data_IF_061346346295
#
_entry.id   IF_061346346295
#
_cell.length_a   1.000
_cell.length_b   1.000
_cell.length_c   1.000
_cell.angle_alpha   90.00
_cell.angle_beta   90.00
_cell.angle_gamma   90.00
#
_symmetry.space_group_name_H-M   'P 1'
#
loop_
_entity.id
_entity.type
_entity.pdbx_description
1 polymer ?
#
# COMPACT_ATOMS: atom_id res chain seq x y z
N UNK A 1 -78.57 0.51 9.60
CA UNK A 1 -78.92 0.04 11.28
C UNK A 1 -77.72 -0.79 11.67
N UNK A 2 -76.79 -0.67 12.79
CA UNK A 2 -76.70 0.92 13.39
C UNK A 2 -75.68 0.56 13.81
N UNK A 3 -74.24 1.65 13.87
CA UNK A 3 -74.20 2.34 15.11
C UNK A 3 -73.85 1.95 16.70
N UNK A 4 -72.59 2.77 17.24
CA UNK A 4 -72.07 2.97 18.05
C UNK A 4 -71.57 1.33 18.93
N UNK A 5 -70.97 1.25 19.84
CA UNK A 5 -69.74 2.19 20.52
C UNK A 5 -68.71 2.16 20.92
N UNK A 6 -67.37 3.48 20.71
CA UNK A 6 -66.41 3.98 21.67
C UNK A 6 -65.55 3.00 22.74
N UNK A 7 -64.33 3.48 22.55
CA UNK A 7 -63.06 3.96 23.49
C UNK A 7 -62.51 2.63 24.92
N UNK A 8 -61.51 2.65 24.27
CA UNK A 8 -60.02 3.26 25.17
C UNK A 8 -58.68 2.86 24.68
N UNK A 9 -57.64 3.83 24.45
CA UNK A 9 -57.34 4.46 25.33
C UNK A 9 -55.73 3.65 25.96
N UNK A 10 -54.83 3.97 25.14
CA UNK A 10 -53.90 2.82 25.76
C UNK A 10 -52.27 3.69 24.96
N UNK A 11 -51.93 4.63 24.91
CA UNK A 11 -50.45 4.86 24.35
C UNK A 11 -49.43 4.25 25.46
N UNK A 12 -48.28 3.98 25.08
CA UNK A 12 -46.99 3.78 25.49
C UNK A 12 -46.06 3.82 24.56
N UNK A 13 -45.32 4.53 24.02
CA UNK A 13 -44.59 4.68 22.77
C UNK A 13 -42.45 4.23 24.06
N UNK A 14 -42.62 3.12 23.40
CA UNK A 14 -40.27 3.03 23.71
C UNK A 14 -39.84 2.84 22.29
N UNK A 15 -39.68 4.54 22.00
CA UNK A 15 -38.29 4.60 20.88
C UNK A 15 -37.16 4.50 21.50
N UNK A 16 -36.55 2.87 21.34
CA UNK A 16 -35.10 2.76 21.67
C UNK A 16 -34.23 3.85 21.41
N UNK A 17 -34.11 4.80 21.99
CA UNK A 17 -32.90 5.99 21.57
C UNK A 17 -31.77 5.01 21.35
N UNK A 18 -31.37 5.49 20.13
CA UNK A 18 -29.60 4.87 19.51
C UNK A 18 -28.77 6.05 20.10
N UNK A 19 -28.93 5.83 21.60
CA UNK A 19 -26.80 6.50 21.73
C UNK A 19 -26.32 6.39 21.30
N UNK A 20 -25.60 7.54 20.22
CA UNK A 20 -24.71 7.69 19.50
C UNK A 20 -23.66 8.62 20.44
N UNK A 21 -22.41 7.92 21.13
CA UNK A 21 -21.50 8.96 21.77
C UNK A 21 -21.21 9.99 20.68
N UNK A 22 -21.62 11.04 21.34
CA UNK A 22 -21.65 12.42 20.94
C UNK A 22 -20.59 12.86 21.45
N UNK A 23 -19.16 12.32 20.97
CA UNK A 23 -17.89 12.77 21.00
C UNK A 23 -17.77 14.44 20.86
N UNK A 24 -17.68 15.48 21.53
CA UNK A 24 -18.07 17.15 20.95
C UNK A 24 -16.56 17.05 19.94
N UNK A 25 -16.55 17.03 19.18
CA UNK A 25 -15.74 17.52 18.25
C UNK A 25 -15.56 19.17 18.62
N UNK A 26 -14.95 19.77 19.63
CA UNK A 26 -14.51 20.99 19.75
C UNK A 26 -14.02 21.83 18.53
N UNK A 27 -14.73 22.85 18.00
CA UNK A 27 -14.22 23.26 16.81
C UNK A 27 -13.22 24.34 17.18
N UNK A 28 -12.95 24.53 18.59
CA UNK A 28 -12.48 25.43 19.21
C UNK A 28 -10.61 26.09 17.69
N UNK A 29 -10.33 26.85 18.16
CA UNK A 29 -9.69 28.17 17.49
C UNK A 29 -8.41 26.65 16.49
N UNK A 30 -8.82 26.58 15.61
CA UNK A 30 -7.53 25.82 15.06
C UNK A 30 -5.92 26.60 15.12
N UNK A 31 -5.53 26.50 15.85
CA UNK A 31 -4.07 27.32 15.87
C UNK A 31 -3.86 26.90 14.56
N UNK A 32 -3.47 27.42 13.60
CA UNK A 32 -2.39 27.68 12.66
C UNK A 32 -1.37 26.76 12.86
N UNK A 33 -1.06 25.36 12.37
CA UNK A 33 0.34 24.66 12.80
C UNK A 33 1.46 24.48 11.71
N UNK A 34 1.65 26.19 12.27
CA UNK A 34 3.00 26.52 11.52
C UNK A 34 3.79 24.80 11.54
N UNK A 35 4.29 24.89 10.04
CA UNK A 35 5.70 23.93 10.15
C UNK A 35 6.30 24.02 11.32
N UNK A 36 6.74 22.66 11.85
CA UNK A 36 7.53 22.65 13.38
C UNK A 36 9.28 22.73 12.69
N UNK A 37 9.54 24.30 12.53
CA UNK A 37 10.99 24.25 12.38
C UNK A 37 11.59 23.25 12.75
N UNK A 38 12.38 22.51 11.85
CA UNK A 38 13.31 20.83 12.41
C UNK A 38 12.32 19.82 11.52
N UNK A 39 10.87 20.09 10.74
CA UNK A 39 10.53 19.21 10.10
C UNK A 39 11.29 18.91 8.69
N UNK A 40 12.24 17.80 8.47
CA UNK A 40 12.87 17.92 7.45
C UNK A 40 12.15 17.21 6.34
N UNK A 41 11.72 17.82 5.30
CA UNK A 41 10.67 17.07 4.18
C UNK A 41 11.41 15.76 3.71
N UNK A 42 10.50 14.82 3.71
CA UNK A 42 10.56 13.66 2.79
C UNK A 42 11.09 13.42 1.71
N UNK A 43 12.51 12.88 1.78
CA UNK A 43 13.43 12.20 0.95
C UNK A 43 12.43 11.70 -0.31
N UNK A 44 12.53 12.15 -1.67
CA UNK A 44 11.87 11.51 -3.09
C UNK A 44 12.76 10.37 -3.18
N UNK A 45 12.61 9.15 -3.98
CA UNK A 45 13.21 7.69 -4.03
C UNK A 45 13.63 7.78 -5.63
N UNK A 46 14.73 7.44 -5.90
CA UNK A 46 15.52 7.33 -7.19
C UNK A 46 14.80 6.06 -7.64
N UNK A 47 14.83 5.39 -7.37
CA UNK A 47 14.54 3.55 -7.72
C UNK A 47 13.25 3.19 -6.92
N UNK A 48 12.74 2.17 -6.91
CA UNK A 48 11.56 1.84 -6.47
C UNK A 48 11.39 0.27 -6.59
N UNK A 49 11.69 -0.61 -5.58
CA UNK A 49 11.39 -2.00 -6.19
C UNK A 49 10.90 -2.65 -5.17
N UNK A 50 10.03 -3.59 -6.25
CA UNK A 50 8.74 -3.84 -5.84
C UNK A 50 8.98 -5.77 -5.85
N UNK A 51 9.11 -6.26 -4.64
CA UNK A 51 8.71 -7.37 -4.48
C UNK A 51 7.30 -7.95 -4.58
N UNK A 52 7.30 -8.58 -5.56
CA UNK A 52 5.68 -9.56 -6.28
C UNK A 52 5.75 -10.87 -5.51
N UNK A 53 4.73 -10.77 -4.17
CA UNK A 53 4.81 -11.82 -3.38
C UNK A 53 3.96 -12.37 -3.38
N UNK A 54 3.34 -13.74 -3.10
CA UNK A 54 2.26 -14.63 -2.75
C UNK A 54 2.47 -15.88 -2.07
N UNK A 55 2.25 -15.97 -0.86
CA UNK A 55 2.50 -17.16 0.26
C UNK A 55 2.28 -18.59 -1.16
N UNK A 56 1.14 -18.96 -1.25
CA UNK A 56 0.85 -19.92 -2.56
C UNK A 56 1.90 -19.71 -3.37
N UNK A 57 3.29 -19.10 -3.62
CA UNK A 57 3.80 -19.09 -4.91
C UNK A 57 5.02 -19.97 -4.34
N UNK A 58 5.88 -20.47 -5.03
CA UNK A 58 6.74 -21.15 -5.06
C UNK A 58 8.06 -20.75 -4.85
N UNK A 59 7.83 -19.65 -6.06
CA UNK A 59 8.90 -18.85 -6.28
C UNK A 59 9.00 -17.58 -5.21
N UNK A 60 8.14 -16.91 -4.61
CA UNK A 60 8.44 -16.05 -3.85
C UNK A 60 9.49 -16.98 -2.78
N UNK A 61 8.69 -18.03 -2.22
CA UNK A 61 9.29 -18.68 -1.42
C UNK A 61 11.46 -19.23 -1.67
N UNK A 62 11.26 -19.42 -2.51
CA UNK A 62 12.58 -19.68 -3.65
C UNK A 62 13.38 -18.15 -3.68
N UNK A 63 13.25 -17.52 -3.43
CA UNK A 63 13.59 -16.25 -3.19
C UNK A 63 14.19 -16.36 -1.89
N UNK A 64 14.40 -16.25 -0.88
CA UNK A 64 14.56 -16.70 0.44
C UNK A 64 14.50 -14.88 0.88
N UNK A 65 15.68 -14.85 1.63
CA UNK A 65 16.06 -13.27 2.12
C UNK A 65 16.55 -12.49 1.50
N UNK A 66 16.97 -12.59 0.26
CA UNK A 66 17.56 -12.12 -0.84
C UNK A 66 16.65 -10.00 -0.71
N UNK A 67 15.81 -10.24 -0.78
CA UNK A 67 15.01 -8.72 -0.84
C UNK A 67 15.30 -7.98 0.24
N UNK A 68 15.18 -8.42 1.43
CA UNK A 68 14.81 -8.44 3.06
C UNK A 68 16.32 -7.57 2.98
N UNK A 69 17.35 -8.85 2.66
CA UNK A 69 18.82 -8.41 2.88
C UNK A 69 19.77 -6.82 1.80
N UNK A 70 18.73 -6.51 0.77
CA UNK A 70 18.89 -5.65 -0.11
C UNK A 70 18.36 -4.38 0.58
N UNK A 71 17.15 -4.40 1.05
CA UNK A 71 16.80 -3.11 1.96
C UNK A 71 17.60 -3.34 3.42
N UNK A 72 17.89 -3.89 3.95
CA UNK A 72 18.92 -3.39 5.02
C UNK A 72 19.76 -3.35 4.99
N UNK A 73 20.66 -3.58 3.48
CA UNK A 73 22.18 -2.75 3.74
C UNK A 73 22.31 -1.68 2.04
N UNK A 74 20.73 -1.43 1.59
CA UNK A 74 20.80 -0.28 0.92
C UNK A 74 19.84 1.00 1.66
N UNK A 75 19.44 0.71 2.87
CA UNK A 75 18.28 1.82 3.28
C UNK A 75 18.95 3.25 3.60
N UNK A 76 19.95 3.65 3.51
CA UNK A 76 20.72 4.50 3.30
C UNK A 76 20.57 5.04 1.94
N UNK A 77 20.39 4.67 0.64
CA UNK A 77 20.33 4.93 -0.46
C UNK A 77 19.03 5.31 -0.92
N UNK A 78 18.63 6.15 -1.93
CA UNK A 78 17.53 6.91 -2.54
C UNK A 78 16.55 5.61 -2.94
N UNK A 79 16.33 4.46 -2.73
CA UNK A 79 15.95 3.37 -2.79
C UNK A 79 14.58 2.85 -2.10
N UNK A 80 13.00 3.46 -2.34
CA UNK A 80 12.15 2.82 -2.23
C UNK A 80 11.91 1.13 -2.01
N UNK A 81 12.11 0.26 -0.88
CA UNK A 81 11.33 -1.24 -1.28
C UNK A 81 10.01 -0.93 -0.91
N UNK A 82 9.31 -1.83 -1.28
CA UNK A 82 8.16 -2.02 -1.50
C UNK A 82 7.10 -3.32 -1.81
N UNK A 83 5.96 -4.05 -0.85
CA UNK A 83 5.93 -5.42 -1.03
C UNK A 83 4.62 -5.09 -1.56
N UNK A 84 4.14 -6.01 -2.47
CA UNK A 84 3.48 -6.50 -3.31
C UNK A 84 2.92 -7.91 -2.64
N UNK A 85 1.78 -7.45 -2.29
CA UNK A 85 0.85 -9.28 -1.57
C UNK A 85 0.29 -9.31 -2.92
N UNK A 86 -0.24 -10.67 -3.50
CA UNK A 86 -0.74 -11.26 -4.21
C UNK A 86 -1.51 -12.70 -3.85
N UNK A 87 -1.25 -12.64 -2.16
CA UNK A 87 -1.97 -13.60 -1.50
C UNK A 87 -3.57 -14.12 -1.40
N UNK A 88 -3.79 -12.99 -1.33
CA UNK A 88 -5.43 -12.71 -0.68
C UNK A 88 -6.05 -11.40 -2.21
N UNK A 89 -7.18 -11.18 -2.42
CA UNK A 89 -8.04 -9.94 -3.27
C UNK A 89 -7.84 -8.83 -2.71
N UNK A 90 -7.65 -8.85 -0.54
CA UNK A 90 -7.50 -7.64 -0.57
C UNK A 90 -5.96 -7.13 -0.28
N UNK A 91 -4.91 -8.07 -0.68
CA UNK A 91 -3.53 -7.64 -0.73
C UNK A 91 -3.20 -7.72 -2.04
N UNK A 92 -3.56 -7.89 -2.97
CA UNK A 92 -4.38 -7.46 -4.52
C UNK A 92 -5.08 -6.20 -4.70
N UNK A 93 -5.72 -5.41 -3.53
CA UNK A 93 -6.29 -4.43 -3.88
C UNK A 93 -5.48 -3.09 -3.50
N UNK A 94 -4.94 -3.38 -2.09
CA UNK A 94 -3.54 -2.74 -1.88
C UNK A 94 -2.40 -2.44 -2.61
N UNK A 95 -2.03 -3.15 -3.16
CA UNK A 95 -0.99 -3.66 -4.28
C UNK A 95 -1.41 -2.37 -5.28
N UNK A 96 -2.43 -2.60 -6.08
CA UNK A 96 -3.05 -2.00 -7.00
C UNK A 96 -3.01 -0.02 -6.89
N UNK A 97 -3.33 -0.54 -5.41
CA UNK A 97 -3.70 1.15 -4.66
C UNK A 97 -2.46 1.86 -4.39
N UNK A 98 -1.46 1.24 -3.82
CA UNK A 98 0.04 1.57 -3.95
C UNK A 98 0.55 1.68 -5.43
N UNK A 99 0.41 1.23 -5.91
CA UNK A 99 0.68 1.26 -7.49
C UNK A 99 0.35 2.40 -8.11
N UNK A 100 -1.38 2.61 -7.74
CA UNK A 100 -1.38 4.06 -8.38
C UNK A 100 -1.30 5.19 -7.57
N UNK A 101 -1.18 5.30 -5.94
CA UNK A 101 -0.82 6.09 -5.35
C UNK A 101 0.39 7.10 -5.61
N UNK A 102 1.55 6.23 -6.31
CA UNK A 102 2.90 6.53 -6.64
C UNK A 102 3.35 6.71 -8.08
N UNK A 103 1.98 6.75 -9.00
CA UNK A 103 1.39 7.44 -10.41
C UNK A 103 2.19 6.07 -11.68
N UNK A 104 2.38 4.74 -10.73
CA UNK A 104 2.37 3.09 -11.77
C UNK A 104 1.07 3.03 -12.32
N UNK A 105 0.22 3.29 -11.95
CA UNK A 105 -1.47 3.22 -12.68
C UNK A 105 -1.13 2.15 -14.06
N UNK A 106 -0.78 2.93 -14.70
CA UNK A 106 -0.14 2.23 -16.04
C UNK A 106 0.34 0.98 -16.24
N UNK A 107 1.58 0.93 -15.85
CA UNK A 107 2.43 -0.39 -15.52
C UNK A 107 2.09 -1.08 -14.58
N UNK A 108 0.74 -1.33 -14.34
CA UNK A 108 0.02 -2.57 -13.14
C UNK A 108 -0.74 -3.68 -14.50
N UNK A 109 -0.72 -2.89 -15.67
CA UNK A 109 -0.96 -3.93 -16.82
C UNK A 109 -0.10 -5.10 -16.89
N UNK A 110 1.20 -4.57 -16.96
CA UNK A 110 2.30 -5.11 -17.50
C UNK A 110 2.54 -6.61 -16.04
N UNK A 111 2.21 -6.27 -14.72
CA UNK A 111 2.32 -7.22 -13.79
C UNK A 111 1.30 -7.62 -12.51
N UNK A 112 0.12 -6.71 -12.66
CA UNK A 112 -0.92 -6.41 -11.66
C UNK A 112 -1.58 -8.03 -11.49
N UNK A 113 -1.52 -8.90 -12.73
CA UNK A 113 -2.73 -9.80 -12.52
C UNK A 113 -2.03 -10.70 -11.85
N UNK A 114 -1.04 -10.58 -11.16
CA UNK A 114 -0.12 -11.68 -9.98
C UNK A 114 0.30 -12.85 -10.81
N UNK A 115 0.50 -13.12 -12.01
CA UNK A 115 0.48 -14.04 -12.93
C UNK A 115 1.92 -13.95 -12.59
N UNK A 116 3.07 -13.27 -12.21
CA UNK A 116 4.24 -12.78 -12.45
C UNK A 116 4.94 -12.71 -10.77
N UNK A 117 4.52 -13.25 -10.19
CA UNK A 117 4.72 -13.29 -8.08
C UNK A 117 6.23 -13.76 -8.15
N UNK A 118 6.86 -14.00 -7.28
CA UNK A 118 9.05 -14.51 -7.21
C UNK A 118 9.43 -13.88 -8.39
N UNK A 119 9.42 -12.35 -8.57
CA UNK A 119 10.51 -11.59 -8.78
C UNK A 119 10.38 -10.13 -7.95
N UNK A 120 11.62 -9.45 -8.10
CA UNK A 120 11.90 -8.09 -7.30
C UNK A 120 11.53 -7.43 -8.99
N UNK A 121 10.69 -6.39 -8.99
CA UNK A 121 11.16 -5.06 -10.46
C UNK A 121 11.58 -4.16 -9.63
N UNK A 122 12.48 -4.05 -10.27
CA UNK A 122 13.16 -2.13 -10.18
C UNK A 122 12.68 -1.26 -11.49
N UNK A 123 12.01 -0.15 -11.20
CA UNK A 123 11.70 0.46 -11.59
C UNK A 123 12.06 2.27 -11.19
N UNK A 124 12.46 2.67 -12.31
CA UNK A 124 12.88 4.46 -12.23
C UNK A 124 11.83 5.08 -11.66
N UNK A 125 12.06 5.94 -10.81
CA UNK A 125 11.07 6.98 -10.13
C UNK A 125 10.49 7.96 -11.05
N UNK A 126 11.50 8.77 -11.49
CA UNK A 126 11.31 9.42 -13.08
C UNK A 126 10.72 9.54 -13.85
N UNK A 127 10.97 8.28 -14.33
CA UNK A 127 10.38 7.68 -16.08
C UNK A 127 9.09 6.86 -15.77
N UNK A 128 9.27 6.40 -14.63
CA UNK A 128 8.18 5.02 -14.40
C UNK A 128 8.30 3.97 -15.09
N UNK A 129 9.67 3.84 -15.40
CA UNK A 129 9.66 2.73 -16.18
C UNK A 129 10.15 1.32 -15.46
N UNK A 130 10.00 0.32 -15.94
CA UNK A 130 11.04 -1.03 -14.89
C UNK A 130 11.98 -1.11 -16.15
N UNK A 131 13.56 -0.82 -15.64
CA UNK A 131 14.28 -0.59 -15.39
C UNK A 131 15.58 -1.99 -15.35
N UNK A 132 14.79 -2.95 -14.84
CA UNK A 132 15.53 -4.08 -14.42
C UNK A 132 14.12 -5.10 -13.48
N UNK A 133 14.88 -6.12 -13.87
CA UNK A 133 14.27 -7.57 -13.07
C UNK A 133 14.64 -8.57 -12.22
N UNK A 134 14.34 -8.87 -11.11
CA UNK A 134 15.60 -9.58 -9.81
C UNK A 134 14.82 -10.79 -10.24
N UNK A 135 14.66 -12.21 -10.57
CA UNK A 135 14.35 -12.86 -10.19
C UNK A 135 14.33 -13.95 -9.31
N UNK A 136 13.55 -14.94 -8.60
CA UNK A 136 13.46 -15.43 -7.53
C UNK A 136 14.71 -16.78 -7.24
N UNK A 137 15.28 -16.65 -8.26
CA UNK A 137 17.03 -17.66 -8.43
C UNK A 137 17.74 -17.00 -8.41
N UNK A 138 17.95 -15.43 -8.47
CA UNK A 138 19.28 -14.48 -8.38
C UNK A 138 19.66 -14.87 -7.09
N UNK A 139 20.69 -14.85 -7.16
CA UNK A 139 21.80 -15.33 -5.41
C UNK A 139 22.20 -13.84 -5.34
N UNK A 140 22.69 -13.68 -4.13
CA UNK A 140 22.83 -12.53 -3.44
C UNK A 140 23.84 -11.52 -4.48
N UNK A 141 24.48 -11.87 -4.72
CA UNK A 141 25.84 -11.04 -5.99
C UNK A 141 25.01 -10.52 -6.92
N UNK A 142 24.09 -11.43 -7.42
CA UNK A 142 23.59 -10.76 -8.77
C UNK A 142 22.27 -10.01 -8.82
N UNK A 143 21.59 -10.35 -7.55
CA UNK A 143 20.54 -9.13 -7.06
C UNK A 143 21.36 -7.88 -6.31
N UNK A 144 22.31 -8.22 -6.08
CA UNK A 144 22.75 -6.50 -5.38
C UNK A 144 23.87 -5.72 -6.77
N UNK A 145 24.36 -6.32 -7.85
CA UNK A 145 24.70 -6.33 -8.76
C UNK A 145 23.61 -5.31 -9.35
N UNK A 146 22.13 -6.16 -9.98
CA UNK A 146 20.98 -5.34 -10.23
C UNK A 146 20.34 -4.10 -9.77
N UNK A 147 21.15 -4.05 -8.66
CA UNK A 147 20.09 -3.11 -7.85
C UNK A 147 21.39 -1.75 -8.19
N UNK A 148 22.72 -2.09 -8.02
CA UNK A 148 23.42 -0.75 -7.88
C UNK A 148 23.47 -0.66 -9.47
N UNK A 149 23.44 -1.49 -10.56
CA UNK A 149 23.10 -0.95 -12.19
C UNK A 149 22.20 -0.31 -12.45
N UNK A 150 20.77 -0.54 -11.95
CA UNK A 150 19.70 0.24 -11.75
C UNK A 150 19.63 1.22 -11.03
N UNK A 151 20.57 1.56 -10.20
CA UNK A 151 20.24 2.93 -9.25
C UNK A 151 21.17 3.66 -9.75
N UNK A 152 22.05 2.97 -10.54
CA UNK A 152 23.50 4.16 -11.24
C UNK A 152 22.71 4.74 -12.41
N UNK A 153 21.76 3.66 -12.87
CA UNK A 153 20.79 4.00 -14.13
C UNK A 153 19.51 5.15 -13.72
N UNK A 154 19.28 5.21 -13.25
CA UNK A 154 18.04 5.61 -12.27
C UNK A 154 18.71 7.81 -12.66
N UNK A 155 17.42 8.36 -12.79
CA UNK A 155 17.71 9.75 -13.40
C UNK A 155 17.10 10.52 -12.23
#
# INVERSE_FOLDING_TARGET
MNAMILLAAGLLTAAAWSVQPTFPIDPGPRRPTEPSAGQKAARSPKLIAFKLSADWCPSTRAMGSVFEDLGKRYDAEPVLFCLLDFSDQRGRSQAEYLVASIGLARAWQDFGEGKTTGRVLLVDAATRKIVATIPHDAGWESARKALEDALAAAR
#
